data_IF_243680127104
#
_entry.id   IF_243680127104
#
_cell.length_a   1.000
_cell.length_b   1.000
_cell.length_c   1.000
_cell.angle_alpha   90.00
_cell.angle_beta   90.00
_cell.angle_gamma   90.00
#
_symmetry.space_group_name_H-M   'P 1'
#
loop_
_entity.id
_entity.type
_entity.pdbx_description
1 polymer ?
#
# COMPACT_ATOMS: atom_id res chain seq x y z
N UNK A 1 -0.54 18.09 15.77
CA UNK A 1 -1.79 17.75 15.32
C UNK A 1 -2.02 15.93 14.96
N UNK A 2 -2.91 15.41 15.48
CA UNK A 2 -2.82 14.31 15.10
C UNK A 2 -3.61 13.84 13.96
N UNK A 3 -2.41 13.26 12.67
CA UNK A 3 -2.89 12.70 11.19
C UNK A 3 -4.25 11.95 11.65
N UNK A 4 -5.19 12.22 11.09
CA UNK A 4 -6.05 11.18 11.26
C UNK A 4 -5.85 10.31 9.72
N UNK A 5 -5.00 9.30 10.36
CA UNK A 5 -4.94 8.26 9.09
C UNK A 5 -5.77 7.61 8.64
N UNK A 6 -5.96 7.27 7.68
CA UNK A 6 -6.96 6.05 7.10
C UNK A 6 -6.66 4.69 6.56
N UNK A 7 -6.92 4.10 6.59
CA UNK A 7 -7.05 2.84 5.94
C UNK A 7 -6.88 2.94 4.54
N UNK A 8 -6.47 2.40 3.69
CA UNK A 8 -7.10 1.87 1.89
C UNK A 8 -8.05 1.71 2.27
N UNK A 9 -8.83 0.19 2.95
CA UNK A 9 -10.21 -0.17 2.43
C UNK A 9 -11.37 0.72 2.48
N UNK A 10 -10.83 1.61 3.42
CA UNK A 10 -11.83 2.47 4.28
C UNK A 10 -12.23 3.85 2.55
N UNK A 11 -11.00 3.82 1.79
CA UNK A 11 -10.77 4.88 0.59
C UNK A 11 -11.86 3.81 -0.47
N UNK A 12 -11.64 2.68 -0.45
CA UNK A 12 -12.39 2.16 -1.45
C UNK A 12 -14.11 2.19 -1.22
N UNK A 13 -14.30 1.41 0.24
CA UNK A 13 -15.47 1.98 0.65
C UNK A 13 -16.04 3.18 0.50
N UNK A 14 -15.82 3.93 0.98
CA UNK A 14 -15.93 5.26 0.86
C UNK A 14 -15.32 6.52 -0.64
N UNK A 15 -15.13 5.76 -1.83
CA UNK A 15 -14.86 6.03 -2.85
C UNK A 15 -15.40 7.32 -3.14
N UNK A 16 -16.94 7.41 -3.75
CA UNK A 16 -17.32 8.21 -3.64
C UNK A 16 -17.73 9.34 -3.36
N UNK A 17 -17.52 9.09 -1.43
CA UNK A 17 -17.08 10.34 -1.07
C UNK A 17 -16.10 10.87 -0.59
N UNK A 18 -15.42 10.07 -1.17
CA UNK A 18 -13.94 10.99 -0.74
C UNK A 18 -13.22 11.19 -2.09
N UNK A 19 -13.83 11.18 -3.11
CA UNK A 19 -13.84 11.61 -4.62
C UNK A 19 -13.37 13.50 -4.74
N UNK A 20 -11.97 13.59 -4.49
CA UNK A 20 -11.17 15.03 -4.58
C UNK A 20 -10.95 15.46 -3.53
N UNK A 21 -11.09 14.78 -2.53
CA UNK A 21 -11.03 15.28 -1.01
C UNK A 21 -9.07 14.74 -0.34
N UNK A 22 -8.82 15.44 0.17
CA UNK A 22 -7.06 14.98 0.40
C UNK A 22 -7.47 13.60 1.74
N UNK A 23 -6.75 13.04 1.54
CA UNK A 23 -6.75 11.44 2.69
C UNK A 23 -5.03 11.38 3.12
N UNK A 24 -4.65 11.26 3.96
CA UNK A 24 -3.57 11.01 4.51
C UNK A 24 -3.74 9.07 4.65
N UNK A 25 -2.44 8.22 3.92
CA UNK A 25 -2.44 6.99 4.11
C UNK A 25 -1.15 6.77 4.70
N UNK A 26 -0.98 5.92 5.51
CA UNK A 26 0.31 5.02 5.95
C UNK A 26 0.82 3.70 5.45
N UNK A 27 1.81 2.90 5.25
CA UNK A 27 2.13 2.11 4.55
C UNK A 27 3.39 2.12 4.02
N UNK A 28 3.59 0.54 3.11
CA UNK A 28 4.89 0.49 2.46
C UNK A 28 4.97 0.37 0.88
N UNK A 29 5.41 0.40 0.39
CA UNK A 29 5.44 0.64 -0.81
C UNK A 29 5.76 -1.11 -1.40
N UNK A 30 4.40 -1.51 -2.18
CA UNK A 30 4.83 -2.91 -2.63
C UNK A 30 5.30 -3.11 -3.88
N UNK A 31 5.10 -2.24 -5.08
CA UNK A 31 6.01 -1.81 -6.57
C UNK A 31 6.14 -0.44 -6.59
N UNK A 32 7.08 -0.07 -7.71
CA UNK A 32 7.29 1.27 -7.70
C UNK A 32 7.69 0.79 -9.29
N UNK A 33 7.06 1.76 -9.93
CA UNK A 33 6.90 1.97 -12.06
C UNK A 33 7.88 3.08 -11.97
N UNK A 34 8.75 3.73 -12.43
CA UNK A 34 9.08 4.98 -13.05
C UNK A 34 9.13 5.24 -14.50
N UNK A 35 8.57 6.26 -15.06
CA UNK A 35 8.64 6.86 -16.76
C UNK A 35 8.60 8.24 -16.76
N UNK A 36 10.12 8.41 -16.58
CA UNK A 36 10.42 9.88 -16.75
C UNK A 36 9.88 10.95 -15.47
N UNK A 37 8.95 11.72 -15.85
CA UNK A 37 8.53 12.75 -14.82
C UNK A 37 6.88 12.28 -14.39
N UNK A 38 6.80 11.08 -14.11
CA UNK A 38 6.03 10.30 -13.43
C UNK A 38 6.41 8.88 -12.95
N UNK A 39 5.79 9.06 -11.54
CA UNK A 39 6.43 7.78 -10.86
C UNK A 39 5.05 7.57 -10.41
N UNK A 40 4.79 5.95 -10.01
CA UNK A 40 3.39 5.05 -9.70
C UNK A 40 4.44 4.60 -8.57
N UNK A 41 3.54 4.59 -7.27
CA UNK A 41 3.64 3.71 -6.08
C UNK A 41 2.80 2.91 -5.61
N UNK A 42 2.59 1.69 -6.15
CA UNK A 42 1.73 0.84 -4.92
C UNK A 42 1.83 0.90 -3.82
N UNK A 43 0.71 1.43 -2.98
CA UNK A 43 0.83 1.49 -1.82
C UNK A 43 0.29 0.54 -1.14
N UNK A 44 0.80 -0.37 -0.04
CA UNK A 44 -0.33 -1.26 0.56
C UNK A 44 0.22 -0.91 2.54
N UNK A 45 -0.87 -1.65 3.25
CA UNK A 45 -1.21 -0.85 4.34
C UNK A 45 -1.80 -1.51 5.38
N UNK A 46 -2.12 -2.68 4.48
CA UNK A 46 -2.29 -4.26 5.50
C UNK A 46 -4.04 -4.65 5.25
N UNK A 47 -4.78 -3.43 4.60
CA UNK A 47 -6.14 -3.31 4.62
C UNK A 47 -6.50 -3.87 2.83
N UNK A 48 -5.66 -3.31 2.01
CA UNK A 48 -5.42 -3.21 0.50
C UNK A 48 -4.08 -2.97 0.14
N UNK A 49 -4.05 -2.32 -1.37
CA UNK A 49 -3.57 -1.64 -2.11
C UNK A 49 -3.89 -0.97 -2.90
N UNK A 50 -3.22 0.31 -3.25
CA UNK A 50 -3.62 1.73 -3.62
C UNK A 50 -2.75 2.07 -4.55
N UNK A 51 -3.05 2.72 -5.74
CA UNK A 51 -2.07 3.39 -6.75
C UNK A 51 -1.86 4.85 -5.80
N UNK A 52 -0.85 5.46 -6.45
CA UNK A 52 -0.21 6.54 -5.38
C UNK A 52 0.25 7.69 -7.26
N UNK A 53 -0.07 8.62 -7.41
CA UNK A 53 0.21 8.96 -8.96
C UNK A 53 1.08 10.48 -8.46
N UNK A 54 2.49 10.40 -8.93
CA UNK A 54 3.35 11.22 -8.81
C UNK A 54 3.81 11.61 -9.83
N UNK A 55 3.08 13.43 -10.29
CA UNK A 55 3.63 13.89 -11.40
C UNK A 55 4.71 14.78 -10.85
N UNK A 56 5.62 15.03 -11.80
CA UNK A 56 6.81 16.09 -11.23
C UNK A 56 6.32 17.32 -11.35
N UNK A 57 5.30 17.99 -12.39
CA UNK A 57 4.77 18.82 -12.69
C UNK A 57 3.36 19.32 -11.47
N UNK A 58 3.22 18.74 -10.91
CA UNK A 58 2.27 19.17 -9.20
C UNK A 58 2.76 18.18 -8.31
N UNK A 59 4.02 18.29 -7.82
CA UNK A 59 4.42 18.23 -6.36
C UNK A 59 6.00 19.43 -6.45
N UNK A 60 6.18 19.64 -5.38
CA UNK A 60 7.71 20.04 -4.94
C UNK A 60 8.60 18.94 -6.01
N UNK A 61 9.93 19.68 -5.86
CA UNK A 61 10.90 18.75 -6.57
C UNK A 61 11.36 17.88 -5.51
N UNK A 62 11.64 18.48 -4.60
CA UNK A 62 11.79 17.54 -3.39
C UNK A 62 11.01 16.66 -2.89
N UNK A 63 9.25 16.78 -3.19
CA UNK A 63 8.68 15.40 -3.02
C UNK A 63 9.24 14.14 -3.89
N UNK A 64 8.83 14.68 -5.22
CA UNK A 64 9.71 13.87 -6.59
C UNK A 64 11.06 13.48 -6.13
N UNK A 65 12.10 14.28 -5.80
CA UNK A 65 13.04 13.73 -4.96
C UNK A 65 12.58 12.06 -4.57
N UNK A 66 12.24 12.02 -3.08
CA UNK A 66 12.15 11.39 -1.99
C UNK A 66 11.31 10.19 -2.75
N UNK A 67 10.22 10.53 -3.55
CA UNK A 67 9.39 9.29 -4.26
C UNK A 67 10.15 8.66 -5.44
N UNK A 68 11.79 9.25 -5.57
CA UNK A 68 12.51 8.37 -6.67
C UNK A 68 13.11 7.87 -5.29
N UNK A 69 13.60 8.19 -4.31
CA UNK A 69 14.52 7.28 -3.42
C UNK A 69 13.73 6.27 -3.10
N UNK A 70 12.22 6.54 -2.70
CA UNK A 70 12.12 4.90 -2.15
C UNK A 70 11.82 3.74 -2.68
N UNK A 71 12.31 2.74 -2.15
CA UNK A 71 12.47 1.32 -2.44
C UNK A 71 11.20 -0.15 -2.24
N UNK A 72 11.39 -0.79 -2.60
CA UNK A 72 9.81 -1.92 -2.40
C UNK A 72 10.08 -1.84 -0.77
N UNK A 73 9.15 -2.33 0.10
CA UNK A 73 8.99 -2.01 1.14
C UNK A 73 9.95 -1.32 2.18
N UNK A 74 9.83 0.31 1.79
CA UNK A 74 10.30 1.37 2.35
C UNK A 74 8.98 1.28 3.14
N UNK A 75 8.50 1.87 4.42
CA UNK A 75 7.66 2.93 4.90
C UNK A 75 7.17 4.06 4.83
N UNK A 76 6.39 4.57 4.32
CA UNK A 76 6.24 6.03 4.03
C UNK A 76 4.44 6.51 4.46
N UNK A 77 4.53 7.71 4.35
CA UNK A 77 3.12 8.31 4.98
C UNK A 77 2.89 9.24 3.64
N UNK A 78 1.70 9.31 2.74
CA UNK A 78 1.60 9.75 1.71
C UNK A 78 0.42 10.46 2.13
N UNK A 79 0.38 12.03 1.34
CA UNK A 79 -0.98 12.65 1.70
C UNK A 79 -1.00 12.99 -0.32
N UNK A 80 -2.36 13.17 -0.10
CA UNK A 80 -2.89 13.67 -1.83
C UNK A 80 -4.42 13.22 -2.09
N UNK A 81 -4.86 13.37 -3.15
CA UNK A 81 -6.61 13.75 -3.54
C UNK A 81 -6.50 12.31 -4.03
N UNK A 82 -8.00 12.23 -3.63
CA UNK A 82 -8.64 10.95 -4.36
C UNK A 82 -9.37 11.24 -5.84
N UNK A 83 -8.89 10.57 -6.55
CA UNK A 83 -8.91 10.50 -7.77
C UNK A 83 -9.89 9.12 -8.58
N UNK A 84 -10.64 9.07 -9.56
CA UNK A 84 -11.26 8.27 -9.92
C UNK A 84 -10.17 7.83 -11.37
N UNK A 85 -9.84 7.18 -11.26
CA UNK A 85 -9.21 6.45 -12.50
C UNK A 85 -9.25 4.60 -13.11
N UNK A 86 -10.17 4.67 -14.39
CA UNK A 86 -10.79 3.67 -14.83
C UNK A 86 -9.69 2.47 -15.01
N UNK A 87 -7.98 2.66 -15.20
CA UNK A 87 -7.12 2.51 -15.44
C UNK A 87 -6.23 1.69 -14.06
N UNK A 88 -6.49 2.92 -13.46
CA UNK A 88 -6.00 2.01 -11.65
C UNK A 88 -6.38 0.81 -10.87
N UNK A 89 -5.33 -0.02 -10.56
CA UNK A 89 -6.17 -1.28 -9.57
C UNK A 89 -7.94 -1.08 -8.64
N UNK A 90 -8.72 -1.17 -9.01
CA UNK A 90 -9.72 -0.73 -7.95
C UNK A 90 -10.51 0.57 -8.56
N UNK A 91 -9.82 1.12 -9.65
CA UNK A 91 -10.81 2.09 -10.01
C UNK A 91 -10.75 3.76 -9.61
N UNK A 92 -9.61 3.64 -8.90
CA UNK A 92 -9.32 5.01 -7.55
C UNK A 92 -7.80 4.92 -7.46
N UNK A 93 -7.11 6.24 -7.50
CA UNK A 93 -6.28 6.18 -7.32
C UNK A 93 -5.59 7.52 -6.21
N UNK A 94 -4.65 7.79 -5.32
CA UNK A 94 -4.08 8.79 -4.81
C UNK A 94 -3.28 9.97 -5.41
N UNK A 95 -3.61 10.93 -6.14
CA UNK A 95 -2.64 11.66 -6.71
C UNK A 95 -2.08 12.64 -5.53
N UNK A 96 -0.62 12.62 -5.93
CA UNK A 96 0.80 12.55 -4.78
C UNK A 96 0.40 14.37 -4.48
N UNK A 97 0.19 14.46 -2.98
CA UNK A 97 0.64 16.21 -2.13
C UNK A 97 1.90 15.96 -2.07
N UNK A 98 2.14 15.47 -1.05
CA UNK A 98 3.26 15.66 -0.03
C UNK A 98 3.42 13.79 0.54
N UNK A 99 4.78 13.37 0.77
CA UNK A 99 5.31 12.18 0.78
C UNK A 99 6.64 12.34 1.94
N UNK A 100 6.06 11.80 3.08
CA UNK A 100 7.26 11.34 3.95
C UNK A 100 7.64 10.11 4.27
N UNK A 101 8.91 9.74 4.26
CA UNK A 101 9.92 8.41 4.42
C UNK A 101 9.85 7.98 5.59
N UNK A 102 9.37 7.25 6.14
CA UNK A 102 9.50 6.92 7.87
C UNK A 102 10.26 5.92 8.01
N UNK A 103 11.03 4.96 6.88
CA UNK A 103 11.93 4.21 6.98
C UNK A 103 12.44 3.97 5.88
N UNK A 104 13.47 4.22 5.15
CA UNK A 104 14.14 3.05 3.44
C UNK A 104 14.72 1.55 4.04
N UNK A 105 13.73 1.00 3.12
CA UNK A 105 14.18 -0.54 3.39
C UNK A 105 15.22 -0.71 2.20
N UNK A 106 15.87 -2.02 2.84
CA UNK A 106 17.23 -2.62 2.07
C UNK A 106 16.26 -3.58 1.03
N UNK A 107 17.06 -3.91 0.16
CA UNK A 107 17.17 -4.81 -0.88
C UNK A 107 16.24 -6.18 -0.58
N UNK A 108 14.86 -6.08 -1.01
CA UNK A 108 14.13 -7.32 -0.90
C UNK A 108 14.65 -8.43 -0.73
N UNK A 109 15.18 -9.63 0.04
CA UNK A 109 15.43 -10.65 0.13
C UNK A 109 14.92 -11.69 -0.62
N UNK A 110 13.84 -11.78 -0.58
CA UNK A 110 12.93 -13.08 -1.12
C UNK A 110 12.89 -12.77 -3.02
N UNK A 111 13.50 -13.99 -3.51
CA UNK A 111 13.19 -13.64 -4.65
C UNK A 111 12.26 -13.66 -5.60
N UNK A 112 11.74 -13.94 -6.90
CA UNK A 112 10.36 -14.50 -7.56
C UNK A 112 10.18 -15.58 -7.64
N UNK A 113 11.15 -16.45 -7.70
CA UNK A 113 11.22 -18.05 -7.93
C UNK A 113 11.81 -18.64 -6.80
N UNK A 114 11.79 -18.08 -5.29
CA UNK A 114 12.23 -18.31 -3.93
C UNK A 114 11.29 -20.22 -4.05
N UNK A 115 12.99 -20.74 -3.27
CA UNK A 115 12.33 -22.14 -2.74
C UNK A 115 11.28 -22.40 -1.93
N UNK A 116 10.23 -22.97 -1.33
CA UNK A 116 9.92 -23.50 -0.19
C UNK A 116 10.54 -22.90 0.77
N UNK A 117 11.50 -23.64 1.01
CA UNK A 117 12.78 -23.68 2.33
C UNK A 117 12.90 -22.39 2.61
N UNK A 118 13.54 -21.29 1.85
CA UNK A 118 13.72 -19.72 1.96
C UNK A 118 12.59 -19.02 1.95
N UNK A 119 11.65 -19.47 1.59
CA UNK A 119 10.00 -18.87 2.02
C UNK A 119 9.70 -19.41 3.91
N UNK A 120 10.04 -20.10 4.19
CA UNK A 120 9.86 -20.65 5.47
C UNK A 120 10.79 -19.95 6.10
N UNK A 121 11.82 -19.77 6.10
CA UNK A 121 13.41 -19.08 6.36
C UNK A 121 12.76 -18.15 7.25
N UNK A 122 12.69 -17.01 5.30
CA UNK A 122 12.03 -15.56 5.45
C UNK A 122 10.53 -15.52 5.97
N UNK A 123 10.38 -16.79 6.45
CA UNK A 123 8.40 -16.63 6.63
C UNK A 123 7.66 -15.19 7.16
N UNK A 124 8.80 -14.55 8.29
CA UNK A 124 8.44 -13.06 8.87
C UNK A 124 8.01 -12.04 7.21
N UNK A 125 9.07 -12.56 6.67
CA UNK A 125 8.66 -11.31 5.31
C UNK A 125 7.67 -11.55 4.68
N UNK A 126 8.09 -13.06 4.36
CA UNK A 126 6.75 -13.33 3.60
C UNK A 126 5.69 -13.59 3.74
N UNK A 127 5.12 -13.80 4.95
CA UNK A 127 3.82 -13.25 5.26
C UNK A 127 3.03 -12.39 4.90
N UNK A 128 3.83 -11.04 4.33
CA UNK A 128 3.46 -9.61 3.95
C UNK A 128 2.87 -10.18 2.39
N UNK A 129 3.12 -10.63 1.70
CA UNK A 129 2.90 -10.91 0.25
C UNK A 129 1.54 -11.13 0.68
N UNK A 130 0.59 -10.51 -0.33
CA UNK A 130 -0.80 -10.50 -0.46
C UNK A 130 -1.50 -11.95 -0.72
N UNK A 131 -1.33 -12.92 -1.15
CA UNK A 131 -1.13 -14.79 -1.13
C UNK A 131 -1.40 -14.89 0.75
N UNK A 132 -0.04 -14.99 0.88
CA UNK A 132 0.17 -15.49 2.46
C UNK A 132 -1.50 -14.83 3.30
N UNK A 133 -0.70 -13.21 3.19
CA UNK A 133 -2.15 -12.74 3.70
C UNK A 133 -3.75 -13.26 4.00
N UNK A 134 -3.66 -13.29 2.51
CA UNK A 134 -4.87 -13.99 2.14
C UNK A 134 -5.57 -14.99 2.87
N UNK A 135 -4.80 -15.91 2.69
CA UNK A 135 -4.44 -17.62 3.15
C UNK A 135 -4.57 -16.79 5.20
N UNK A 136 -4.10 -16.31 5.68
CA UNK A 136 -4.23 -15.61 7.14
C UNK A 136 -5.73 -15.12 7.69
N UNK A 137 -5.85 -14.16 6.15
CA UNK A 137 -7.63 -13.47 6.63
C UNK A 137 -8.54 -14.99 6.57
N UNK A 138 -8.37 -15.76 5.61
CA UNK A 138 -8.96 -16.99 5.44
C UNK A 138 -9.05 -17.88 6.58
N UNK A 139 -8.22 -17.96 7.27
CA UNK A 139 -7.94 -18.65 8.29
C UNK A 139 -8.73 -18.17 9.51
N UNK A 140 -8.58 -16.62 10.09
CA UNK A 140 -9.29 -16.07 10.60
C UNK A 140 -10.76 -15.89 10.61
N UNK A 141 -11.04 -16.35 9.78
CA UNK A 141 -12.44 -15.86 9.30
C UNK A 141 -13.33 -17.94 9.66
N UNK A 142 -12.32 -18.33 9.40
CA UNK A 142 -13.33 -20.25 9.86
C UNK A 142 -12.94 -20.46 11.17
N UNK A 143 -11.71 -19.22 12.21
CA UNK A 143 -11.37 -19.73 13.19
C UNK A 143 -13.19 -19.22 13.66
N UNK A 144 -13.72 -17.88 13.70
CA UNK A 144 -14.44 -17.09 14.09
C UNK A 144 -15.58 -17.57 13.53
N UNK A 145 -15.86 -18.43 12.74
CA UNK A 145 -16.93 -18.89 12.72
C UNK A 145 -17.59 -20.43 13.52
N UNK A 146 -16.48 -20.79 13.34
CA UNK A 146 -16.50 -21.83 14.39
C UNK A 146 -16.29 -21.78 15.59
N UNK A 147 -15.97 -20.54 16.72
CA UNK A 147 -16.23 -20.24 17.82
C UNK A 147 -17.40 -19.32 17.64
N UNK A 148 -18.39 -18.84 16.55
CA UNK A 148 -19.78 -18.41 16.80
C UNK A 148 -20.82 -19.52 17.08
N UNK A 149 -20.22 -20.97 16.06
CA UNK A 149 -21.13 -22.02 15.55
C UNK A 149 -20.96 -22.84 17.42
N UNK A 150 -20.01 -22.82 18.51
CA UNK A 150 -19.89 -23.33 19.47
C UNK A 150 -20.44 -22.48 20.69
N UNK A 151 -20.24 -21.38 20.02
CA UNK A 151 -20.88 -20.14 21.33
C UNK A 151 -22.27 -20.30 21.83
N UNK A 152 -23.12 -20.41 20.61
CA UNK A 152 -24.42 -20.59 20.30
C UNK A 152 -25.18 -22.08 20.85
#
# INVERSE_FOLDING_TARGET
MQLKKSYIQEVFEKAEELLGKEVTLAGWVYHKREHGNLIFIDLRDGTGVIQISIHKDKVDDKVFEKAEEVTRESSIIVKGIVKKDPRAPGGYEISLKDLEIVGLAEEWPIPLNASTSLLFDMRHLHLRSERQRAILLVRESVFEAAQEYFKK
#
